data_IF_823546999460
#
_entry.id   IF_823546999460
#
_cell.length_a   1.000
_cell.length_b   1.000
_cell.length_c   1.000
_cell.angle_alpha   90.00
_cell.angle_beta   90.00
_cell.angle_gamma   90.00
#
_symmetry.space_group_name_H-M   'P 1'
#
loop_
_entity.id
_entity.type
_entity.pdbx_description
1 polymer ?
#
# COMPACT_ATOMS: atom_id res chain seq x y z
N UNK A 1 -14.12 8.55 9.65
CA UNK A 1 -14.07 7.97 9.29
C UNK A 1 -12.60 7.08 8.80
N UNK A 2 -12.96 5.86 8.57
CA UNK A 2 -12.17 4.46 8.46
C UNK A 2 -11.38 4.94 6.62
N UNK A 3 -9.87 4.91 6.93
CA UNK A 3 -8.56 5.07 5.61
C UNK A 3 -7.75 4.12 5.66
N UNK A 4 -7.46 3.70 4.29
CA UNK A 4 -6.47 2.44 4.40
C UNK A 4 -5.97 2.52 2.91
N UNK A 5 -4.74 1.68 2.56
CA UNK A 5 -3.91 2.35 1.76
C UNK A 5 -3.64 1.00 0.66
N UNK A 6 -4.74 0.40 0.82
CA UNK A 6 -5.32 -0.85 0.01
C UNK A 6 -6.64 -1.14 0.08
N UNK A 7 -7.21 -1.17 -1.62
CA UNK A 7 -8.72 -1.04 -1.97
C UNK A 7 -9.15 -2.60 -1.48
N UNK A 8 -8.14 -3.82 -1.91
CA UNK A 8 -8.92 -4.94 -1.48
C UNK A 8 -9.57 -4.90 -0.20
N UNK A 9 -8.37 -4.68 0.61
CA UNK A 9 -8.61 -4.61 1.96
C UNK A 9 -10.06 -3.43 2.77
N UNK A 10 -9.93 -2.45 2.10
CA UNK A 10 -11.22 -1.73 2.68
C UNK A 10 -12.21 -2.02 2.10
N UNK A 11 -12.49 -2.88 0.99
CA UNK A 11 -14.14 -3.08 0.64
C UNK A 11 -14.23 -4.57 1.91
N UNK A 12 -13.27 -5.25 2.20
CA UNK A 12 -13.55 -6.26 3.16
C UNK A 12 -13.66 -5.61 4.48
N UNK A 13 -12.99 -4.43 4.91
CA UNK A 13 -13.24 -4.00 5.95
C UNK A 13 -14.70 -3.05 5.87
N UNK A 14 -14.96 -2.87 5.09
CA UNK A 14 -16.35 -1.94 5.17
C UNK A 14 -17.39 -2.70 5.17
N UNK A 15 -17.31 -4.13 4.85
CA UNK A 15 -18.07 -5.26 5.17
C UNK A 15 -18.36 -5.48 6.62
N UNK A 16 -17.33 -5.79 7.03
CA UNK A 16 -17.04 -5.89 8.89
C UNK A 16 -17.57 -4.69 9.68
N UNK A 17 -16.57 -3.71 9.22
CA UNK A 17 -17.48 -2.61 10.48
C UNK A 17 -18.90 -1.99 9.79
N UNK A 18 -19.68 -2.69 8.82
CA UNK A 18 -20.68 -2.30 8.14
C UNK A 18 -20.91 -0.61 8.33
N UNK A 19 -19.87 0.00 7.69
CA UNK A 19 -19.59 1.19 7.16
C UNK A 19 -18.90 1.95 6.12
N UNK A 20 -18.94 3.11 5.36
CA UNK A 20 -17.84 2.91 4.43
C UNK A 20 -16.67 3.24 4.81
N UNK A 21 -15.65 2.49 4.28
CA UNK A 21 -14.42 2.65 4.44
C UNK A 21 -13.02 3.11 3.13
N UNK A 22 -12.24 4.13 3.33
CA UNK A 22 -11.91 5.07 2.12
C UNK A 22 -10.54 4.38 1.66
N UNK A 23 -10.32 3.30 0.49
CA UNK A 23 -9.35 2.77 0.16
C UNK A 23 -8.77 3.62 -0.39
N UNK A 24 -7.74 3.76 -0.15
CA UNK A 24 -6.57 4.63 -1.08
C UNK A 24 -5.37 3.88 -1.97
N UNK A 25 -5.36 2.90 -3.07
CA UNK A 25 -4.94 2.57 -4.05
C UNK A 25 -4.11 3.39 -4.14
N UNK A 26 -2.73 3.44 -3.58
CA UNK A 26 -1.64 4.48 -4.46
C UNK A 26 -0.65 3.66 -4.56
N UNK A 27 -0.17 2.49 -4.82
CA UNK A 27 0.85 1.35 -4.65
C UNK A 27 2.39 2.55 -4.18
N UNK A 28 2.35 3.42 -3.06
CA UNK A 28 3.51 4.53 -2.58
C UNK A 28 4.95 3.60 -2.75
N UNK A 29 4.58 1.99 -2.74
CA UNK A 29 6.18 1.68 -2.61
C UNK A 29 6.76 1.81 -4.19
N UNK A 30 5.96 1.98 -4.97
CA UNK A 30 6.83 2.28 -6.54
C UNK A 30 6.67 3.60 -6.97
N UNK A 31 7.89 3.87 -7.68
CA UNK A 31 7.87 5.29 -8.59
C UNK A 31 7.80 6.26 -8.17
N UNK A 32 7.68 7.38 -8.62
CA UNK A 32 7.65 8.75 -8.19
C UNK A 32 6.96 8.90 -7.07
N UNK A 33 6.97 9.75 -5.57
CA UNK A 33 6.13 10.16 -4.74
C UNK A 33 5.20 11.20 -4.92
N UNK A 34 6.05 12.20 -5.90
CA UNK A 34 5.56 13.48 -5.86
C UNK A 34 4.19 13.52 -7.15
N UNK A 35 4.27 12.31 -7.46
CA UNK A 35 3.12 12.31 -8.12
C UNK A 35 1.50 12.53 -7.55
N UNK A 36 1.60 12.33 -6.73
CA UNK A 36 0.56 12.38 -5.34
C UNK A 36 0.22 14.37 -5.77
N UNK A 37 1.11 14.53 -5.85
CA UNK A 37 1.00 16.30 -6.08
C UNK A 37 0.21 16.93 -7.18
N UNK A 38 0.75 16.07 -8.54
CA UNK A 38 0.74 16.49 -9.86
C UNK A 38 -0.42 16.08 -10.24
N UNK A 39 -0.53 14.90 -9.73
CA UNK A 39 -2.08 14.61 -10.43
C UNK A 39 -1.67 14.36 -12.08
N UNK A 40 -0.41 14.12 -12.76
CA UNK A 40 -0.30 13.82 -13.69
C UNK A 40 -0.44 12.10 -14.57
N UNK A 41 -1.32 12.26 -15.51
CA UNK A 41 -1.92 10.53 -16.23
C UNK A 41 -0.19 10.00 -16.26
N UNK A 42 0.66 10.90 -17.28
CA UNK A 42 2.23 10.20 -17.02
C UNK A 42 2.86 9.59 -15.91
N UNK A 43 2.50 10.01 -15.31
CA UNK A 43 3.18 9.21 -13.72
C UNK A 43 2.88 7.74 -13.66
N UNK A 44 1.25 7.84 -13.62
CA UNK A 44 -0.03 6.62 -13.87
C UNK A 44 0.29 5.23 -14.86
N UNK A 45 1.38 5.70 -15.77
CA UNK A 45 0.76 5.40 -17.52
C UNK A 45 1.56 3.82 -17.02
N UNK A 46 2.55 3.41 -16.62
CA UNK A 46 3.16 2.11 -16.41
C UNK A 46 1.78 1.41 -15.35
N UNK A 47 1.44 1.91 -14.70
CA UNK A 47 0.70 1.23 -14.17
C UNK A 47 -0.72 0.91 -15.11
N UNK A 48 -1.11 1.76 -15.14
CA UNK A 48 -2.07 1.79 -16.04
C UNK A 48 -2.39 0.91 -17.36
N UNK A 49 -0.86 0.59 -18.13
CA UNK A 49 -0.58 -0.38 -19.17
C UNK A 49 -0.44 -1.65 -18.68
N UNK A 50 -0.59 -2.00 -17.30
CA UNK A 50 -0.07 -3.46 -16.85
C UNK A 50 -1.32 -3.87 -16.08
N UNK A 51 -2.16 -3.27 -15.61
CA UNK A 51 -3.77 -3.19 -14.88
C UNK A 51 -4.57 -3.57 -15.89
N UNK A 52 -5.43 -4.15 -15.61
CA UNK A 52 -6.74 -4.27 -16.58
C UNK A 52 -7.14 -2.64 -16.82
N UNK A 53 -7.37 -2.22 -16.59
CA UNK A 53 -7.59 -0.58 -16.51
C UNK A 53 -7.46 -0.18 -17.69
N UNK A 54 -7.94 0.45 -17.94
CA UNK A 54 -8.39 1.08 -19.96
C UNK A 54 -7.25 2.56 -20.24
N UNK A 55 -7.31 3.34 -19.16
CA UNK A 55 -5.93 4.46 -19.29
C UNK A 55 -5.67 4.83 -18.11
N UNK A 56 -4.47 5.18 -18.21
CA UNK A 56 -3.57 6.27 -16.93
C UNK A 56 -4.71 7.68 -16.79
N UNK A 57 -5.32 8.21 -17.30
CA UNK A 57 -6.39 9.22 -17.18
C UNK A 57 -7.48 8.67 -16.15
N UNK A 58 -7.68 7.45 -16.53
CA UNK A 58 -8.72 6.93 -15.27
C UNK A 58 -8.32 6.55 -14.16
N UNK A 59 -7.18 5.72 -14.55
CA UNK A 59 -6.58 6.03 -12.96
C UNK A 59 -6.33 7.12 -12.25
N UNK A 60 -5.85 8.05 -12.76
CA UNK A 60 -5.59 9.65 -12.46
C UNK A 60 -6.60 10.07 -11.83
N UNK A 61 -7.93 10.29 -12.67
CA UNK A 61 -9.24 10.42 -11.86
C UNK A 61 -9.75 9.94 -10.56
N UNK A 62 -9.02 8.26 -10.69
CA UNK A 62 -9.77 7.80 -9.75
C UNK A 62 -8.86 7.73 -8.40
N UNK A 63 -7.98 8.32 -8.60
CA UNK A 63 -6.87 9.09 -7.10
C UNK A 63 -7.32 10.42 -7.46
N UNK A 64 -7.27 10.71 -7.94
CA UNK A 64 -7.95 12.76 -7.57
C UNK A 64 -9.22 12.04 -6.81
N UNK A 65 -10.01 11.07 -7.35
CA UNK A 65 -11.29 11.00 -6.42
C UNK A 65 -11.12 10.43 -4.83
N UNK A 66 -10.49 9.72 -4.42
CA UNK A 66 -10.23 8.96 -3.65
C UNK A 66 -9.60 10.11 -2.52
N UNK A 67 -8.68 11.26 -3.31
CA UNK A 67 -8.18 12.14 -2.41
C UNK A 67 -9.55 13.08 -2.16
N UNK A 68 -10.13 13.44 -3.27
CA UNK A 68 -11.03 14.48 -3.29
C UNK A 68 -12.34 14.14 -1.46
N UNK A 69 -12.44 12.83 -1.71
CA UNK A 69 -13.27 12.45 -0.48
C UNK A 69 -12.72 12.50 1.02
N UNK A 70 -11.12 12.22 0.91
CA UNK A 70 -10.33 12.48 1.90
C UNK A 70 -10.48 13.70 2.57
N UNK A 71 -10.19 14.78 1.28
CA UNK A 71 -10.42 16.60 1.73
C UNK A 71 -11.63 16.49 2.32
N UNK A 72 -12.82 16.22 1.47
CA UNK A 72 -14.06 16.68 2.06
C UNK A 72 -14.36 15.97 3.83
N UNK A 73 -13.81 15.14 3.84
CA UNK A 73 -13.99 14.53 5.99
C UNK A 73 -12.64 15.18 6.11
N UNK A 74 -11.52 15.78 6.10
CA UNK A 74 -10.99 16.59 6.06
C UNK A 74 -11.39 17.92 6.62
N UNK A 75 -12.01 18.63 5.81
CA UNK A 75 -13.16 20.11 5.70
C UNK A 75 -13.76 20.01 6.86
N UNK A 76 -14.45 18.84 7.55
CA UNK A 76 -15.62 19.03 7.90
C UNK A 76 -15.11 17.96 9.53
N UNK A 77 -14.12 18.14 9.69
CA UNK A 77 -13.39 17.94 11.52
C UNK A 77 -13.59 16.56 11.24
N UNK A 78 -13.84 15.61 10.57
CA UNK A 78 -13.87 14.23 10.96
C UNK A 78 -12.80 13.65 11.66
N UNK A 79 -12.89 13.03 12.43
CA UNK A 79 -12.07 12.09 13.03
C UNK A 79 -11.53 10.92 11.87
N UNK A 80 -10.28 10.49 11.78
CA UNK A 80 -9.91 9.73 10.84
C UNK A 80 -9.44 8.90 11.91
N UNK A 81 -9.05 7.58 11.45
CA UNK A 81 -8.75 6.49 11.62
C UNK A 81 -8.29 5.55 10.44
N UNK A 82 -6.95 5.21 10.53
CA UNK A 82 -5.87 4.95 9.40
C UNK A 82 -5.46 3.68 10.07
N UNK A 83 -5.84 2.32 8.86
CA UNK A 83 -5.73 1.44 9.27
C UNK A 83 -4.76 0.64 7.91
N UNK A 84 -3.27 0.33 8.88
CA UNK A 84 -2.19 -0.24 8.01
C UNK A 84 -1.25 -0.98 8.64
N UNK A 85 0.01 -1.45 7.92
CA UNK A 85 0.43 -2.60 8.00
C UNK A 85 1.95 -1.98 7.80
N UNK A 86 2.67 -3.39 8.60
CA UNK A 86 3.87 -2.98 8.24
C UNK A 86 4.54 -3.23 6.90
N UNK A 87 3.65 -3.90 5.90
CA UNK A 87 4.07 -3.75 4.23
C UNK A 87 4.43 -1.79 3.79
N UNK A 88 5.35 -2.28 2.96
CA UNK A 88 5.80 -0.95 2.05
C UNK A 88 4.99 0.67 1.84
N UNK A 89 4.02 -0.21 1.22
CA UNK A 89 2.64 0.53 0.81
C UNK A 89 1.81 1.87 1.96
N UNK A 90 1.94 0.35 2.62
CA UNK A 90 0.90 0.74 4.02
C UNK A 90 1.14 1.87 4.67
N UNK A 91 2.70 1.28 5.44
CA UNK A 91 3.50 2.48 6.22
C UNK A 91 3.53 3.51 5.32
N UNK A 92 4.01 3.82 4.08
CA UNK A 92 3.81 4.75 3.62
C UNK A 92 2.82 5.60 3.43
N UNK A 93 1.60 5.06 3.51
CA UNK A 93 0.65 5.54 3.48
C UNK A 93 0.17 6.27 4.70
N UNK A 94 0.57 5.82 5.42
CA UNK A 94 0.52 6.27 6.95
C UNK A 94 1.37 7.15 6.95
N UNK A 95 2.54 7.37 6.82
CA UNK A 95 3.48 8.45 6.73
C UNK A 95 2.78 9.83 6.01
N UNK A 96 2.43 9.13 4.87
CA UNK A 96 1.69 10.77 4.14
C UNK A 96 1.11 11.14 4.68
N UNK A 97 -0.06 10.55 5.18
CA UNK A 97 -1.40 11.05 5.93
C UNK A 97 -1.23 12.06 7.02
N UNK A 98 0.06 11.13 8.01
CA UNK A 98 0.44 12.25 8.67
C UNK A 98 1.02 13.59 8.33
N UNK A 99 1.72 13.61 7.16
CA UNK A 99 2.03 14.71 6.92
C UNK A 99 1.08 15.21 5.84
N UNK A 100 0.69 14.61 5.60
CA UNK A 100 -1.09 15.86 4.68
C UNK A 100 -1.81 16.33 5.86
N UNK A 101 -1.82 16.14 7.13
CA UNK A 101 -2.75 16.05 8.12
C UNK A 101 -1.87 17.10 8.95
N UNK A 102 -0.74 18.17 8.95
CA UNK A 102 0.09 18.73 9.58
C UNK A 102 -0.56 19.71 10.23
N UNK A 103 -1.42 20.46 9.15
CA UNK A 103 -1.89 21.76 9.18
C UNK A 103 -3.46 21.65 9.54
N UNK A 104 -4.53 20.68 10.07
CA UNK A 104 -5.33 20.41 10.44
C UNK A 104 -5.31 19.91 11.73
N UNK A 105 -6.46 19.91 12.66
CA UNK A 105 -6.59 19.50 13.32
C UNK A 105 -7.57 18.43 13.68
N UNK A 106 -7.78 17.91 13.10
CA UNK A 106 -8.76 16.58 12.71
C UNK A 106 -8.24 15.32 13.23
N UNK A 107 -8.61 14.69 14.66
CA UNK A 107 -8.19 13.53 15.13
C UNK A 107 -8.07 12.11 14.23
N UNK A 108 -6.58 12.07 14.41
CA UNK A 108 -5.81 10.82 14.22
C UNK A 108 -6.33 9.79 15.50
N UNK A 109 -6.63 8.86 14.81
CA UNK A 109 -6.21 7.39 15.45
C UNK A 109 -5.55 6.18 14.31
N UNK A 110 -4.61 5.36 14.60
CA UNK A 110 -3.97 4.25 13.96
C UNK A 110 -4.35 3.00 14.59
N UNK A 111 -4.62 1.99 13.49
CA UNK A 111 -4.62 0.38 13.72
C UNK A 111 -3.93 0.34 12.95
N UNK A 112 -2.55 -0.16 13.64
CA UNK A 112 -1.84 -1.27 13.09
C UNK A 112 -1.93 -2.43 13.10
N UNK A 113 -2.03 -3.21 12.19
CA UNK A 113 -2.23 -4.67 11.83
C UNK A 113 -0.93 -5.56 12.32
N UNK A 114 -0.95 -6.62 12.53
CA UNK A 114 0.43 -7.67 12.29
C UNK A 114 0.30 -8.37 11.15
N UNK A 115 1.26 -8.40 10.34
CA UNK A 115 1.07 -9.40 9.06
C UNK A 115 1.16 -11.25 9.76
N UNK A 116 1.54 -11.25 10.32
CA UNK A 116 1.85 -12.24 11.29
C UNK A 116 0.85 -12.64 11.85
N UNK A 117 0.26 -13.88 12.24
CA UNK A 117 -0.61 -14.25 13.17
C UNK A 117 -0.66 -15.84 13.50
N UNK A 118 -0.87 -16.32 14.67
CA UNK A 118 -1.86 -17.21 15.14
C UNK A 118 -2.86 -17.64 14.77
N UNK A 119 -2.99 -18.88 14.46
CA UNK A 119 -4.50 -19.28 13.58
C UNK A 119 -5.08 -20.69 14.95
N UNK A 120 -6.08 -19.84 15.69
CA UNK A 120 -5.90 -20.97 17.09
C UNK A 120 -7.05 -21.60 16.54
N UNK A 121 -6.78 -22.99 15.06
CA UNK A 121 -7.96 -23.92 15.03
C UNK A 121 -7.52 -25.19 15.94
N UNK A 122 -8.44 -26.16 14.99
CA UNK A 122 -8.23 -27.63 15.84
C UNK A 122 -6.50 -28.23 15.55
N UNK A 123 -5.96 -27.46 14.58
CA UNK A 123 -4.52 -27.28 14.37
C UNK A 123 -3.50 -26.17 14.50
N UNK A 124 -2.97 -25.86 15.20
CA UNK A 124 -2.49 -24.51 15.29
C UNK A 124 -1.73 -24.26 14.01
N UNK A 125 -1.90 -22.97 13.96
CA UNK A 125 -0.92 -22.98 12.58
C UNK A 125 -0.68 -21.16 12.41
N UNK A 126 0.33 -20.98 11.73
CA UNK A 126 1.36 -19.70 11.69
C UNK A 126 0.67 -19.72 10.30
N UNK A 127 0.12 -18.01 9.93
CA UNK A 127 -0.27 -17.07 8.99
C UNK A 127 0.77 -16.22 8.88
N UNK A 128 1.03 -15.82 7.62
CA UNK A 128 1.75 -14.88 7.23
C UNK A 128 0.57 -14.06 5.93
N UNK A 129 0.41 -12.60 5.79
CA UNK A 129 0.00 -11.67 4.86
C UNK A 129 1.29 -11.30 3.98
N UNK A 130 1.55 -11.08 3.28
CA UNK A 130 2.57 -10.10 1.94
C UNK A 130 2.10 -8.99 2.28
N UNK A 131 0.36 -8.59 2.29
CA UNK A 131 0.10 -7.28 2.42
C UNK A 131 -1.48 -7.47 3.21
N UNK A 132 -2.05 -6.48 3.59
CA UNK A 132 -3.78 -6.24 3.66
C UNK A 132 -4.18 -6.82 2.95
N UNK A 133 -3.85 -6.67 1.57
CA UNK A 133 -5.13 -7.25 0.53
C UNK A 133 -5.33 -8.96 0.88
N UNK A 134 -4.43 -9.72 1.50
CA UNK A 134 -5.17 -10.55 1.68
C UNK A 134 -5.15 -11.23 3.05
N UNK A 135 -5.49 -10.34 4.21
CA UNK A 135 -6.28 -10.34 5.01
C UNK A 135 -7.77 -9.79 5.05
N UNK A 136 -8.73 -10.46 6.05
CA UNK A 136 -10.66 -10.36 5.96
C UNK A 136 -10.13 -9.25 7.21
N UNK A 137 -11.90 -8.41 6.78
CA UNK A 137 -12.01 -7.31 7.28
C UNK A 137 -12.42 -7.99 8.68
N UNK A 138 -13.10 -9.12 9.17
CA UNK A 138 -13.58 -10.16 10.12
C UNK A 138 -12.14 -10.29 11.22
N UNK A 139 -11.05 -10.40 10.51
CA UNK A 139 -10.12 -10.77 10.93
C UNK A 139 -9.29 -9.11 11.82
N UNK A 140 -9.51 -7.95 10.91
CA UNK A 140 -8.72 -7.07 11.16
C UNK A 140 -9.69 -6.22 12.15
N UNK A 141 -10.85 -6.59 12.14
CA UNK A 141 -11.85 -5.71 13.38
C UNK A 141 -11.37 -6.35 14.67
N UNK A 142 -10.94 -7.32 14.98
CA UNK A 142 -10.26 -8.11 16.57
C UNK A 142 -9.74 -7.18 16.75
N UNK A 143 -8.72 -6.38 15.99
CA UNK A 143 -7.62 -5.58 16.62
C UNK A 143 -8.11 -4.51 17.03
N UNK A 144 -9.42 -3.70 16.54
CA UNK A 144 -9.72 -2.31 16.56
C UNK A 144 -9.70 -1.91 17.84
N UNK A 145 -9.62 -2.67 19.08
CA UNK A 145 -9.68 -2.05 20.27
C UNK A 145 -7.70 -1.72 20.30
N UNK A 146 -7.45 -1.97 19.63
CA UNK A 146 -5.71 -1.36 19.58
C UNK A 146 -5.69 -0.02 18.99
N UNK A 147 -6.73 0.41 18.92
CA UNK A 147 -6.19 2.09 17.82
C UNK A 147 -5.96 2.77 18.86
N UNK A 148 -4.88 3.52 18.35
CA UNK A 148 -3.97 4.56 19.12
C UNK A 148 -4.24 5.85 18.79
N UNK A 149 -4.49 6.51 19.78
CA UNK A 149 -3.96 8.23 19.25
C UNK A 149 -3.36 8.85 18.47
N UNK A 150 -2.99 9.40 17.63
CA UNK A 150 -1.83 9.98 17.22
C UNK A 150 -1.60 11.27 17.48
N UNK A 151 -0.97 11.81 18.84
CA UNK A 151 -0.83 12.82 19.21
C UNK A 151 0.06 13.88 18.12
N UNK A 152 -0.03 15.17 17.99
CA UNK A 152 0.23 16.36 17.37
C UNK A 152 2.10 16.28 16.99
N UNK A 153 2.51 15.79 18.04
CA UNK A 153 4.17 15.36 17.59
C UNK A 153 4.54 14.13 17.13
N UNK A 154 3.45 13.25 17.40
CA UNK A 154 3.70 11.93 17.03
C UNK A 154 3.42 12.37 15.03
N UNK A 155 2.90 12.85 14.85
CA UNK A 155 1.87 13.05 13.43
C UNK A 155 3.28 14.00 12.96
N UNK A 156 3.79 15.13 13.37
CA UNK A 156 4.50 15.85 12.88
C UNK A 156 5.74 14.95 12.61
N UNK A 157 6.18 14.03 13.68
CA UNK A 157 7.69 13.61 13.57
C UNK A 157 7.52 12.14 12.57
N UNK A 158 6.42 11.76 12.32
CA UNK A 158 6.13 10.92 11.23
C UNK A 158 6.16 11.69 9.68
N UNK A 159 5.27 12.69 9.69
CA UNK A 159 5.22 13.04 8.65
C UNK A 159 6.65 13.48 7.73
N UNK A 160 7.75 13.84 9.17
CA UNK A 160 9.14 13.94 8.40
C UNK A 160 9.30 12.53 7.70
N UNK A 161 9.49 11.46 8.18
CA UNK A 161 9.54 10.16 7.33
C UNK A 161 9.42 10.12 5.70
N UNK A 162 7.83 10.87 6.04
CA UNK A 162 7.76 11.05 4.51
C UNK A 162 8.16 12.17 3.59
N UNK A 163 8.43 12.91 4.05
CA UNK A 163 9.08 14.06 3.52
C UNK A 163 10.71 13.43 2.70
N UNK A 164 11.36 13.13 4.10
CA UNK A 164 12.42 12.95 3.46
C UNK A 164 12.41 11.44 2.26
N UNK A 165 11.45 10.33 2.65
CA UNK A 165 11.24 9.61 1.83
C UNK A 165 10.55 10.10 0.09
N UNK A 166 10.44 11.21 -0.09
CA UNK A 166 9.70 11.91 -1.20
C UNK A 166 11.58 12.72 -1.70
N UNK A 167 12.31 13.36 -1.09
CA UNK A 167 13.45 13.68 -1.42
C UNK A 167 14.62 12.73 -1.68
N UNK A 168 14.42 11.89 -1.05
CA UNK A 168 15.30 10.23 -1.59
C UNK A 168 15.08 9.96 -3.14
N UNK A 169 13.99 10.55 -3.67
CA UNK A 169 13.58 10.11 -4.89
C UNK A 169 13.79 8.85 -5.65
N UNK A 170 13.75 7.53 -4.97
CA UNK A 170 13.89 6.58 -4.62
C UNK A 170 13.00 5.62 -5.69
N UNK A 171 13.20 4.97 -7.28
CA UNK A 171 12.08 4.49 -7.66
C UNK A 171 11.21 3.06 -7.09
N UNK A 172 11.88 2.48 -6.22
CA UNK A 172 11.47 1.47 -5.52
C UNK A 172 11.91 1.07 -3.99
N UNK A 173 10.77 1.34 -3.20
CA UNK A 173 10.75 1.06 -1.97
C UNK A 173 10.41 -0.15 -0.99
N UNK A 174 11.51 -0.65 -0.33
CA UNK A 174 11.03 -1.95 0.25
C UNK A 174 11.44 -1.61 1.89
N UNK A 175 11.00 -2.77 2.52
CA UNK A 175 11.63 -2.88 3.56
C UNK A 175 12.26 -4.04 4.13
N UNK A 176 13.05 -3.26 5.06
CA UNK A 176 14.66 -4.56 4.68
C UNK A 176 15.23 -3.98 6.83
N UNK A 177 14.70 -5.08 7.27
CA UNK A 177 14.83 -5.21 8.76
C UNK A 177 14.37 -4.31 9.06
N UNK A 178 12.88 -4.18 8.74
CA UNK A 178 11.85 -3.57 9.64
C UNK A 178 12.39 -1.95 9.08
N UNK A 179 13.02 -1.49 8.17
CA UNK A 179 13.29 -0.37 8.08
C UNK A 179 12.93 -0.17 6.30
N UNK A 180 12.21 0.96 5.72
CA UNK A 180 12.29 1.32 4.61
C UNK A 180 12.86 1.73 3.94
N UNK A 181 13.61 1.72 3.06
CA UNK A 181 14.74 2.16 2.05
C UNK A 181 14.59 2.15 0.59
N UNK A 182 14.70 3.18 -0.02
CA UNK A 182 14.79 3.01 -1.20
C UNK A 182 15.72 2.55 -2.45
N UNK A 183 15.60 1.71 -3.08
CA UNK A 183 16.63 1.16 -3.91
C UNK A 183 16.27 1.22 -5.67
N UNK A 184 16.73 0.95 -6.51
CA UNK A 184 16.96 0.45 -7.78
C UNK A 184 15.46 0.14 -8.17
N UNK A 185 14.97 0.36 -9.58
CA UNK A 185 13.66 0.03 -10.16
C UNK A 185 14.02 -1.70 -10.41
N UNK A 186 14.92 -1.93 -11.03
CA UNK A 186 15.88 -3.55 -10.67
C UNK A 186 16.29 -4.02 -9.85
N UNK A 187 16.34 -4.14 -8.61
CA UNK A 187 17.09 -4.39 -7.24
C UNK A 187 16.01 -5.75 -7.06
N UNK A 188 14.84 -6.26 -7.46
CA UNK A 188 14.57 -7.55 -7.32
C UNK A 188 14.56 -8.14 -8.76
N UNK A 189 15.05 -7.84 -9.48
CA UNK A 189 15.67 -8.64 -10.70
C UNK A 189 16.22 -9.94 -10.80
N UNK A 190 17.35 -9.69 -10.02
CA UNK A 190 18.50 -10.90 -9.66
C UNK A 190 17.34 -12.20 -9.04
N UNK A 191 16.70 -11.90 -8.01
CA UNK A 191 15.81 -12.68 -7.13
C UNK A 191 14.71 -13.44 -7.94
N UNK A 192 13.99 -11.85 -9.15
CA UNK A 192 12.64 -13.13 -9.81
C UNK A 192 13.66 -14.03 -11.06
N UNK A 193 14.46 -13.55 -11.83
CA UNK A 193 15.03 -14.33 -12.60
C UNK A 193 15.65 -15.48 -12.15
N UNK A 194 15.73 -15.86 -10.85
CA UNK A 194 16.51 -17.41 -10.09
C UNK A 194 14.82 -18.11 -9.92
N UNK A 195 13.27 -17.20 -10.02
CA UNK A 195 12.79 -18.68 -9.89
C UNK A 195 11.63 -18.47 -11.41
N UNK A 196 12.33 -17.51 -12.56
CA UNK A 196 11.95 -18.11 -13.84
C UNK A 196 12.51 -18.16 -15.15
N UNK A 197 11.98 -20.04 -15.02
CA UNK A 197 13.14 -20.66 -16.04
C UNK A 197 12.14 -20.20 -17.49
N UNK A 198 13.18 -20.96 -18.38
CA UNK A 198 12.57 -20.21 -19.65
C UNK A 198 11.63 -21.06 -20.21
N UNK A 199 10.89 -20.29 -21.56
CA UNK A 199 9.79 -20.98 -21.84
C UNK A 199 8.77 -20.85 -21.08
N UNK A 200 7.94 -20.05 -20.06
CA UNK A 200 6.79 -20.17 -19.09
C UNK A 200 6.62 -19.06 -20.08
N UNK A 201 4.65 -19.09 -19.75
CA UNK A 201 4.22 -18.34 -20.04
C UNK A 201 4.07 -17.21 -18.88
N UNK A 202 3.75 -15.87 -18.89
CA UNK A 202 3.91 -14.57 -18.37
C UNK A 202 3.24 -15.09 -16.64
N UNK A 203 1.75 -15.49 -17.09
CA UNK A 203 0.67 -15.88 -15.76
C UNK A 203 1.08 -16.66 -15.10
N UNK A 204 2.08 -17.65 -15.63
CA UNK A 204 2.98 -18.52 -14.99
C UNK A 204 3.73 -18.32 -14.48
N UNK A 205 4.78 -17.57 -14.82
CA UNK A 205 5.61 -16.33 -14.15
C UNK A 205 5.36 -15.99 -12.86
N UNK A 206 4.20 -14.84 -13.49
CA UNK A 206 3.73 -14.31 -11.99
C UNK A 206 3.05 -14.99 -11.08
N UNK A 207 2.38 -16.09 -11.20
CA UNK A 207 2.61 -17.14 -10.30
C UNK A 207 3.12 -17.80 -9.44
N UNK A 208 4.35 -18.03 -9.90
CA UNK A 208 5.87 -18.48 -9.36
C UNK A 208 6.16 -17.38 -8.80
N UNK A 209 6.39 -16.32 -8.72
CA UNK A 209 6.91 -15.35 -8.47
C UNK A 209 6.38 -14.76 -7.04
N UNK A 210 4.89 -14.74 -7.07
CA UNK A 210 3.64 -14.58 -6.16
C UNK A 210 3.79 -15.55 -5.07
N UNK A 211 3.94 -16.90 -4.99
CA UNK A 211 4.22 -18.05 -4.44
C UNK A 211 5.42 -18.38 -3.70
N UNK A 212 6.22 -17.89 -4.32
CA UNK A 212 7.60 -17.76 -3.88
C UNK A 212 8.49 -16.77 -3.44
N UNK A 213 8.13 -15.99 -3.53
CA UNK A 213 8.34 -14.48 -2.76
C UNK A 213 7.23 -13.45 -2.63
N UNK A 214 6.62 -13.49 -1.77
CA UNK A 214 5.61 -13.00 -0.59
C UNK A 214 6.53 -11.38 -0.51
N UNK A 215 6.62 -10.32 -1.36
CA UNK A 215 7.09 -9.59 -1.57
C UNK A 215 6.44 -8.44 -1.21
N UNK A 216 4.81 -8.59 -0.89
CA UNK A 216 3.88 -7.55 -0.88
C UNK A 216 3.90 -6.37 -1.67
N UNK A 217 4.45 -6.63 -2.94
CA UNK A 217 4.27 -5.60 -4.62
C UNK A 217 3.05 -5.44 -5.20
N UNK A 218 2.36 -4.38 -5.57
CA UNK A 218 1.97 -4.43 -6.58
C UNK A 218 2.22 -5.47 -7.76
N UNK A 219 0.50 -5.97 -7.84
CA UNK A 219 0.97 -7.11 -9.09
C UNK A 219 1.25 -6.51 -10.23
N UNK A 220 0.47 -5.56 -10.58
CA UNK A 220 1.47 -4.91 -12.16
C UNK A 220 2.60 -4.62 -12.13
N UNK A 221 3.47 -3.92 -10.81
CA UNK A 221 4.17 -4.11 -10.90
C UNK A 221 5.63 -5.13 -11.47
N UNK A 222 5.32 -6.18 -10.48
CA UNK A 222 5.35 -7.38 -10.84
C UNK A 222 5.54 -7.69 -12.11
N UNK A 223 4.12 -7.63 -12.53
CA UNK A 223 4.56 -8.38 -14.03
C UNK A 223 4.82 -7.52 -14.95
N UNK A 224 5.20 -6.39 -14.75
CA UNK A 224 5.78 -5.19 -15.47
C UNK A 224 7.47 -5.52 -15.71
N UNK A 225 8.13 -5.71 -14.25
CA UNK A 225 9.60 -6.23 -14.40
C UNK A 225 9.91 -7.69 -14.99
N UNK A 226 8.82 -8.78 -15.08
CA UNK A 226 8.54 -10.21 -15.34
C UNK A 226 8.74 -9.87 -16.74
N UNK A 227 8.04 -9.07 -17.48
CA UNK A 227 8.14 -8.91 -18.90
C UNK A 227 9.73 -7.92 -19.40
N UNK A 228 9.94 -6.94 -18.71
CA UNK A 228 11.31 -6.98 -18.91
C UNK A 228 12.15 -7.70 -18.80
N UNK A 229 12.35 -8.79 -17.77
CA UNK A 229 13.53 -9.99 -17.99
C UNK A 229 12.91 -11.06 -18.84
N UNK A 230 12.38 -11.37 -18.74
CA UNK A 230 11.78 -12.28 -20.02
C UNK A 230 12.18 -12.00 -21.39
N UNK A 231 12.27 -10.88 -21.35
CA UNK A 231 12.36 -9.80 -23.05
C UNK A 231 14.24 -9.95 -23.26
N UNK A 232 15.17 -9.62 -21.89
CA UNK A 232 16.45 -9.86 -22.08
C UNK A 232 17.04 -10.97 -22.55
#
# INVERSE_FOLDING_TARGET
>A
MDVTFNKSFANGLSMALKQPVLGLQWDLAVGDLTRLKTFDPEAWAVQAAQADQPSAEILTKQVQQQRQRLDVAIARGEAIRVWWSEAPADRLGYWWLCDYLQNVSNPLEQVKLPLDRELTTTLPAFQHFSSLAEMDGEVAVTDIDRAQVVSPLARQAIGRYWQKTVQEAAALRVSMNGTIIGVPVDFLDPLFAQQLPSGQSLTWSLGRILGALPLGLPEWWIHSRINIINNK
#
